data_IF_942392456848
#
_entry.id   IF_942392456848
#
_cell.length_a   1.000
_cell.length_b   1.000
_cell.length_c   1.000
_cell.angle_alpha   90.00
_cell.angle_beta   90.00
_cell.angle_gamma   90.00
#
_symmetry.space_group_name_H-M   'P 1'
#
loop_
_entity.id
_entity.type
_entity.pdbx_description
1 polymer ?
#
# COMPACT_ATOMS: atom_id res chain seq x y z
N UNK A 1 3.42 6.60 5.85
CA UNK A 1 3.53 7.29 4.57
C UNK A 1 3.72 6.29 3.83
N UNK A 2 2.80 5.91 2.87
CA UNK A 2 2.95 5.37 1.43
C UNK A 2 3.77 6.37 0.28
N UNK A 3 5.17 6.24 0.21
CA UNK A 3 5.51 7.09 -0.98
C UNK A 3 6.40 6.15 -1.30
N UNK A 4 5.92 6.60 -2.86
CA UNK A 4 7.09 5.97 -3.95
C UNK A 4 5.90 4.04 -4.43
N UNK A 5 4.68 3.80 -4.28
CA UNK A 5 4.12 2.55 -5.08
C UNK A 5 4.32 3.28 -6.23
N UNK A 6 5.33 2.62 -7.28
CA UNK A 6 5.14 2.39 -8.79
C UNK A 6 4.78 1.25 -8.83
N UNK A 7 3.02 1.52 -8.87
CA UNK A 7 2.59 -0.09 -9.64
C UNK A 7 2.91 0.36 -11.25
N UNK A 8 3.98 -0.58 -11.61
CA UNK A 8 3.65 -1.10 -13.25
C UNK A 8 2.45 -2.12 -13.55
N UNK A 9 1.49 -1.90 -13.50
CA UNK A 9 0.59 -2.31 -14.22
C UNK A 9 0.45 -2.41 -15.62
N UNK A 10 1.61 -3.21 -16.45
CA UNK A 10 1.27 -3.31 -17.96
C UNK A 10 0.24 -3.86 -18.29
N UNK A 11 -0.10 -3.52 -19.75
CA UNK A 11 -1.45 -3.93 -19.96
C UNK A 11 -1.61 -6.09 -19.63
N UNK A 12 -0.58 -6.47 -19.40
CA UNK A 12 -0.02 -7.83 -19.84
C UNK A 12 -0.52 -8.38 -18.28
N UNK A 13 -0.85 -7.64 -17.10
CA UNK A 13 -0.88 -8.13 -15.90
C UNK A 13 0.46 -8.92 -14.92
N UNK A 14 1.98 -8.42 -15.55
CA UNK A 14 2.69 -9.02 -14.82
C UNK A 14 3.46 -8.83 -13.77
N UNK A 15 3.36 -7.36 -12.85
CA UNK A 15 4.47 -6.62 -12.34
C UNK A 15 3.67 -5.94 -11.33
N UNK A 16 4.01 -5.74 -10.15
CA UNK A 16 3.77 -4.62 -9.14
C UNK A 16 4.79 -4.58 -8.58
N UNK A 17 5.50 -3.64 -8.53
CA UNK A 17 6.87 -3.41 -8.25
C UNK A 17 6.22 -2.40 -6.62
N UNK A 18 6.76 -2.61 -5.69
CA UNK A 18 6.20 -1.86 -4.33
C UNK A 18 7.66 -1.61 -3.91
N UNK A 19 7.74 -0.10 -3.68
CA UNK A 19 8.49 0.31 -3.08
C UNK A 19 8.69 1.03 -1.69
N UNK A 20 9.44 0.38 -0.92
CA UNK A 20 8.83 1.00 0.26
C UNK A 20 9.85 2.10 1.36
N UNK A 21 9.79 3.12 1.52
CA UNK A 21 10.61 3.91 2.39
C UNK A 21 10.42 4.24 3.81
N UNK A 22 11.51 3.50 4.48
CA UNK A 22 10.97 3.91 6.03
C UNK A 22 11.67 5.22 6.07
N UNK A 23 10.74 6.36 6.45
CA UNK A 23 10.86 7.64 7.25
C UNK A 23 11.72 7.03 8.28
N UNK A 24 13.45 7.36 8.17
CA UNK A 24 14.25 7.44 9.40
C UNK A 24 13.71 8.97 10.28
N UNK A 25 13.66 9.19 11.22
CA UNK A 25 13.31 10.68 11.89
C UNK A 25 13.96 11.47 11.56
N UNK A 26 15.18 11.60 10.65
CA UNK A 26 15.82 12.68 10.54
C UNK A 26 16.34 12.83 9.26
N UNK A 27 15.35 12.90 8.03
CA UNK A 27 15.55 13.89 7.23
C UNK A 27 14.27 13.35 6.53
N UNK A 28 13.65 14.70 6.05
CA UNK A 28 12.38 14.83 4.93
C UNK A 28 12.43 14.49 3.83
N UNK A 29 14.12 14.37 3.52
CA UNK A 29 14.65 14.28 1.75
C UNK A 29 14.48 13.12 1.44
N UNK A 30 14.39 11.87 2.10
CA UNK A 30 14.73 10.64 2.30
C UNK A 30 14.06 9.82 1.18
N UNK A 31 12.44 10.21 0.78
CA UNK A 31 11.70 9.43 0.06
C UNK A 31 11.91 9.73 -1.19
N UNK A 32 12.41 11.62 -1.65
CA UNK A 32 12.94 11.77 -2.87
C UNK A 32 14.22 10.97 -3.64
N UNK A 33 14.83 11.10 -2.39
CA UNK A 33 16.26 10.56 -2.68
C UNK A 33 15.88 9.41 -2.98
N UNK A 34 15.39 8.37 -2.56
CA UNK A 34 15.33 7.00 -2.76
C UNK A 34 14.30 7.15 -3.85
N UNK A 35 13.34 7.59 -4.10
CA UNK A 35 12.98 7.53 -5.81
C UNK A 35 13.14 8.07 -6.82
N UNK A 36 14.51 9.12 -6.75
CA UNK A 36 15.73 9.20 -7.94
C UNK A 36 16.55 8.06 -7.87
N UNK A 37 17.25 7.67 -6.76
CA UNK A 37 18.18 6.61 -6.98
C UNK A 37 17.55 5.20 -7.19
N UNK A 38 16.55 5.04 -7.01
CA UNK A 38 15.85 3.97 -7.79
C UNK A 38 15.25 3.72 -9.95
N UNK A 39 15.71 5.03 -9.79
CA UNK A 39 15.12 5.83 -10.96
C UNK A 39 13.48 5.57 -11.48
N UNK A 40 12.75 5.88 -10.36
CA UNK A 40 11.50 6.47 -10.43
C UNK A 40 10.79 7.23 -10.71
N UNK A 41 9.75 7.37 -11.85
CA UNK A 41 9.11 8.44 -11.69
C UNK A 41 8.13 8.76 -11.14
N UNK A 42 8.16 10.25 -10.48
CA UNK A 42 7.30 11.03 -9.74
C UNK A 42 5.73 11.16 -10.45
N UNK A 43 5.83 11.19 -11.84
CA UNK A 43 4.71 11.11 -12.73
C UNK A 43 3.58 9.49 -12.37
N UNK A 44 4.24 8.71 -12.23
CA UNK A 44 3.17 7.59 -11.88
C UNK A 44 2.81 7.40 -10.92
N UNK A 45 3.17 8.59 -9.67
CA UNK A 45 2.24 7.95 -8.64
C UNK A 45 1.07 8.81 -7.94
N UNK A 46 0.03 8.50 -8.21
CA UNK A 46 -1.58 9.04 -8.31
C UNK A 46 -2.30 8.76 -7.22
N UNK A 47 -1.50 8.40 -5.68
CA UNK A 47 -2.47 8.49 -4.85
C UNK A 47 -1.27 8.51 -3.31
N UNK A 48 -1.28 9.06 -2.67
CA UNK A 48 -0.49 8.96 -0.86
C UNK A 48 -1.27 8.84 -0.04
N UNK A 49 -1.40 7.72 0.68
CA UNK A 49 -2.29 7.23 1.83
C UNK A 49 -1.31 7.98 3.53
N UNK A 50 -1.74 8.75 3.94
CA UNK A 50 -1.10 9.14 5.16
C UNK A 50 -1.76 8.29 6.01
N UNK A 51 -1.07 7.22 7.46
CA UNK A 51 -1.21 7.15 8.61
C UNK A 51 -1.77 7.84 9.47
N UNK A 52 -0.98 8.95 9.69
CA UNK A 52 -1.07 10.13 10.79
C UNK A 52 -0.24 11.32 10.59
N UNK A 53 -0.60 12.01 11.49
CA UNK A 53 -0.20 13.55 10.93
C UNK A 53 1.27 13.57 12.13
N UNK A 54 1.97 13.06 12.54
CA UNK A 54 2.96 13.58 13.48
C UNK A 54 4.13 13.98 12.16
N UNK A 55 5.08 14.95 12.75
CA UNK A 55 6.08 15.99 11.64
C UNK A 55 6.85 15.04 10.93
N UNK A 56 7.46 13.68 11.68
CA UNK A 56 7.99 12.45 10.74
C UNK A 56 7.67 12.15 9.49
N UNK A 57 6.29 12.18 10.11
CA UNK A 57 5.13 11.49 8.59
C UNK A 57 5.16 12.45 7.59
N UNK A 58 5.00 13.55 7.97
CA UNK A 58 4.06 14.39 6.89
C UNK A 58 5.18 16.24 6.65
N UNK A 59 5.86 15.98 7.41
CA UNK A 59 6.74 17.28 7.12
C UNK A 59 7.42 17.40 5.67
N UNK A 60 7.89 16.35 4.75
CA UNK A 60 8.59 16.25 3.88
C UNK A 60 7.30 16.30 2.41
N UNK A 61 6.08 16.70 2.81
CA UNK A 61 5.44 17.04 1.77
C UNK A 61 5.13 17.98 0.90
N UNK A 62 5.65 19.36 0.91
CA UNK A 62 5.56 20.31 0.68
C UNK A 62 6.54 20.04 -1.11
N UNK A 63 8.15 19.79 0.27
CA UNK A 63 9.00 19.52 -0.89
C UNK A 63 8.82 18.75 -1.80
N UNK A 64 7.92 17.39 -1.71
CA UNK A 64 7.94 15.98 -2.39
C UNK A 64 6.59 16.87 -3.50
N UNK A 65 5.80 17.55 -3.18
CA UNK A 65 4.85 18.01 -4.14
C UNK A 65 5.45 18.77 -5.55
N UNK A 66 6.40 19.73 -5.03
CA UNK A 66 7.00 20.87 -5.77
C UNK A 66 7.73 19.81 -6.66
N UNK A 67 8.41 18.54 -6.45
CA UNK A 67 9.58 17.63 -6.90
C UNK A 67 8.29 17.03 -7.86
N UNK A 68 7.15 16.65 -7.72
CA UNK A 68 6.23 16.26 -8.59
C UNK A 68 5.58 16.83 -9.67
N UNK A 69 5.57 17.90 -9.20
CA UNK A 69 5.49 19.69 -9.92
C UNK A 69 6.39 19.40 -11.10
N UNK A 70 7.78 19.73 -10.54
CA UNK A 70 8.87 19.96 -11.52
C UNK A 70 8.65 18.74 -12.15
N UNK A 71 8.22 17.66 -12.49
CA UNK A 71 8.21 16.30 -13.45
C UNK A 71 6.87 16.78 -14.43
N UNK A 72 6.73 17.52 -14.45
CA UNK A 72 5.60 17.74 -15.87
C UNK A 72 4.09 17.01 -15.63
N UNK A 73 3.97 16.77 -14.40
CA UNK A 73 2.92 16.32 -14.12
C UNK A 73 1.80 17.11 -13.98
N UNK A 74 0.76 16.90 -15.06
CA UNK A 74 -0.50 17.46 -14.96
C UNK A 74 -1.81 16.67 -14.45
N UNK A 75 -1.62 15.56 -14.17
CA UNK A 75 -2.86 14.71 -13.62
C UNK A 75 -3.37 14.91 -12.30
N UNK A 76 -4.07 14.83 -11.80
CA UNK A 76 -4.59 15.35 -10.20
C UNK A 76 -3.90 14.02 -9.16
N UNK A 77 -3.32 14.40 -8.29
CA UNK A 77 -2.75 13.68 -7.41
C UNK A 77 -3.68 14.07 -6.10
N UNK A 78 -4.04 12.03 -5.78
CA UNK A 78 -5.34 11.85 -4.37
C UNK A 78 -4.49 11.84 -3.27
N UNK A 79 -4.76 12.43 -1.82
CA UNK A 79 -4.04 12.08 -0.78
C UNK A 79 -5.28 11.80 0.09
N UNK A 80 -4.88 10.66 0.70
CA UNK A 80 -5.85 9.78 1.42
C UNK A 80 -5.52 10.27 2.81
N UNK A 81 -6.00 9.95 3.89
CA UNK A 81 -5.63 10.71 5.29
C UNK A 81 -6.76 10.98 6.36
N UNK A 82 -6.30 10.48 7.26
CA UNK A 82 -7.08 11.06 8.66
C UNK A 82 -7.81 12.07 8.42
N UNK A 83 -9.37 12.37 9.24
CA UNK A 83 -9.85 13.57 9.63
C UNK A 83 -9.09 14.50 9.62
N UNK A 84 -9.12 15.79 9.13
CA UNK A 84 -8.07 17.12 9.34
C UNK A 84 -7.22 17.19 8.27
N UNK A 85 -7.14 16.15 7.44
CA UNK A 85 -6.32 16.28 5.65
C UNK A 85 -6.01 17.46 5.44
N UNK A 86 -7.11 18.19 4.80
CA UNK A 86 -7.42 19.53 4.02
C UNK A 86 -6.96 20.63 5.15
N UNK A 87 -6.62 20.58 6.58
CA UNK A 87 -6.48 21.37 7.29
C UNK A 87 -4.70 21.48 6.99
N UNK A 88 -4.22 20.08 7.53
CA UNK A 88 -2.89 20.06 7.89
C UNK A 88 -2.26 20.15 6.02
N UNK A 89 -2.49 20.01 4.94
CA UNK A 89 -1.85 19.98 3.54
C UNK A 89 -1.96 21.62 3.41
N UNK A 90 -3.18 22.60 3.69
CA UNK A 90 -3.06 23.76 3.05
C UNK A 90 -2.00 24.56 4.05
N UNK A 91 -2.01 24.11 5.52
CA UNK A 91 -0.99 24.73 6.66
C UNK A 91 0.82 24.69 5.72
N UNK A 92 1.15 23.26 5.82
CA UNK A 92 2.05 22.97 5.11
C UNK A 92 2.33 23.44 3.50
N UNK A 93 1.51 23.45 3.03
CA UNK A 93 1.42 23.96 1.33
C UNK A 93 1.46 25.43 1.61
N UNK A 94 1.85 26.17 2.75
CA UNK A 94 2.28 27.91 2.53
C UNK A 94 3.08 28.36 2.00
N UNK A 95 4.29 27.52 1.97
CA UNK A 95 5.39 27.63 1.82
C UNK A 95 5.99 26.59 0.30
N UNK A 96 4.99 25.84 -0.23
CA UNK A 96 4.18 25.88 -2.14
C UNK A 96 3.13 25.83 -1.89
N UNK A 97 2.80 27.19 -2.37
CA UNK A 97 1.19 27.19 -2.03
C UNK A 97 0.62 26.97 -4.25
N UNK A 98 1.66 27.19 -5.11
CA UNK A 98 1.56 27.01 -6.63
C UNK A 98 2.05 25.48 -6.82
N UNK A 99 0.76 24.53 -7.42
CA UNK A 99 1.39 23.34 -8.15
C UNK A 99 0.45 23.30 -9.40
N UNK A 100 1.31 23.11 -10.70
CA UNK A 100 0.79 22.56 -11.86
C UNK A 100 -0.16 21.49 -12.08
N UNK A 101 -0.79 20.88 -10.97
CA UNK A 101 -1.76 19.99 -10.95
C UNK A 101 -2.66 19.64 -9.51
N UNK A 102 -3.96 19.35 -9.54
CA UNK A 102 -4.95 19.49 -8.60
C UNK A 102 -4.83 18.41 -7.64
N UNK A 103 -4.85 18.64 -6.35
CA UNK A 103 -5.06 18.06 -5.46
C UNK A 103 -6.15 17.55 -4.59
N UNK A 104 -6.44 16.08 -5.09
CA UNK A 104 -7.64 15.53 -4.59
C UNK A 104 -7.82 15.09 -3.24
N UNK A 105 -8.64 15.84 -2.23
CA UNK A 105 -8.37 15.38 -0.57
C UNK A 105 -9.43 14.14 -0.66
N UNK A 106 -9.18 13.22 0.44
CA UNK A 106 -10.04 12.34 0.86
C UNK A 106 -9.83 11.58 2.39
N UNK A 107 -11.02 12.66 2.90
CA UNK A 107 -10.65 11.90 4.57
C UNK A 107 -10.84 11.17 5.21
N UNK A 108 -10.37 9.78 5.71
CA UNK A 108 -10.94 9.00 6.66
C UNK A 108 -12.12 9.36 8.06
N UNK A 109 -13.12 8.94 7.98
CA UNK A 109 -13.25 9.17 9.43
C UNK A 109 -14.24 7.97 10.34
N UNK A 110 -14.21 7.22 9.25
CA UNK A 110 -14.76 5.39 9.72
C UNK A 110 -13.60 4.87 10.33
N UNK A 111 -13.59 4.07 10.94
CA UNK A 111 -12.86 2.94 11.73
C UNK A 111 -12.54 2.18 10.59
N UNK A 112 -13.39 1.91 9.42
CA UNK A 112 -12.85 1.13 8.18
C UNK A 112 -13.70 1.71 7.17
N UNK A 113 -12.73 2.38 6.04
CA UNK A 113 -13.22 2.32 4.33
C UNK A 113 -12.05 2.25 3.71
N UNK A 114 -13.21 1.50 2.86
CA UNK A 114 -12.75 0.75 1.44
C UNK A 114 -12.83 2.07 0.18
N UNK A 115 -11.74 2.24 -0.83
CA UNK A 115 -11.39 3.06 -1.88
C UNK A 115 -10.81 2.59 -2.91
N UNK A 116 -12.30 2.95 -4.06
CA UNK A 116 -11.36 2.19 -5.52
C UNK A 116 -10.66 3.23 -6.01
N UNK A 117 -9.27 3.43 -6.28
CA UNK A 117 -8.50 4.25 -6.34
C UNK A 117 -7.64 3.84 -7.95
N UNK A 118 -7.91 4.41 -8.76
CA UNK A 118 -6.53 4.24 -10.18
C UNK A 118 -6.61 2.50 -10.32
N UNK A 119 -7.40 2.03 -10.03
CA UNK A 119 -7.36 0.58 -10.41
C UNK A 119 -6.97 -0.45 -8.96
N UNK A 120 -6.77 0.72 -7.83
CA UNK A 120 -6.22 -0.45 -6.77
C UNK A 120 -7.70 -0.18 -6.11
N UNK A 121 -7.55 -1.54 -5.27
CA UNK A 121 -8.71 -1.57 -4.05
C UNK A 121 -8.03 -1.10 -2.45
N UNK A 122 -7.77 -0.23 -1.95
CA UNK A 122 -7.59 0.34 -0.95
C UNK A 122 -8.60 0.12 0.44
N UNK A 123 -8.03 -0.92 1.57
CA UNK A 123 -9.05 -0.71 2.73
C UNK A 123 -7.96 0.03 3.83
N UNK A 124 -8.39 1.41 4.13
CA UNK A 124 -8.14 1.73 5.13
C UNK A 124 -8.43 1.68 6.67
N UNK A 125 -7.92 1.22 7.45
CA UNK A 125 -8.44 0.61 8.77
C UNK A 125 -7.73 1.51 9.74
N UNK A 126 -8.18 1.98 11.34
CA UNK A 126 -8.22 2.32 12.25
C UNK A 126 -6.95 1.74 13.41
N UNK A 127 -6.05 1.62 13.67
CA UNK A 127 -5.36 1.23 14.48
C UNK A 127 -4.91 2.00 16.19
N UNK A 128 -4.19 1.60 16.78
CA UNK A 128 -3.99 1.82 18.17
C UNK A 128 -3.06 2.62 18.29
N UNK A 129 -3.16 4.12 18.27
CA UNK A 129 -1.99 4.70 18.62
C UNK A 129 -2.13 6.13 19.28
N UNK A 130 -1.75 7.14 19.67
CA UNK A 130 -1.76 8.20 20.44
C UNK A 130 -2.47 9.23 19.34
N UNK A 131 -2.37 9.31 18.81
CA UNK A 131 -3.70 9.93 17.40
C UNK A 131 -3.86 9.33 16.45
N UNK A 132 -5.19 9.98 15.76
CA UNK A 132 -5.87 8.88 14.81
C UNK A 132 -4.72 8.39 13.72
N UNK A 133 -4.56 7.66 13.86
CA UNK A 133 -4.13 6.55 12.50
C UNK A 133 -4.23 5.40 12.11
N UNK A 134 -4.22 5.37 10.88
CA UNK A 134 -5.03 4.04 9.97
C UNK A 134 -3.50 3.29 9.09
N UNK A 135 -3.88 2.25 9.08
CA UNK A 135 -3.12 0.92 8.55
C UNK A 135 -3.95 0.80 7.08
N UNK A 136 -3.10 0.48 5.95
CA UNK A 136 -3.94 0.21 4.66
C UNK A 136 -3.98 -1.08 4.26
N UNK A 137 -3.98 -2.22 3.82
CA UNK A 137 -4.25 -2.83 2.55
C UNK A 137 -4.19 -2.45 1.56
N UNK A 138 -3.44 -2.96 0.37
CA UNK A 138 -3.77 -2.25 -0.98
C UNK A 138 -3.80 -3.35 -1.99
N UNK A 139 -5.06 -3.94 -2.95
CA UNK A 139 -4.66 -4.62 -3.78
C UNK A 139 -5.00 -4.32 -4.74
N UNK A 140 -4.48 -5.39 -6.24
CA UNK A 140 -4.81 -5.43 -7.37
C UNK A 140 -5.77 -6.61 -7.65
N UNK A 141 -7.47 -6.37 -8.06
CA UNK A 141 -7.80 -7.52 -7.85
C UNK A 141 -7.34 -8.25 -9.11
N UNK A 142 -7.53 -9.62 -9.25
CA UNK A 142 -7.15 -10.42 -11.01
C UNK A 142 -8.14 -10.84 -11.25
N UNK A 143 -9.03 -10.31 -12.42
CA UNK A 143 -10.53 -11.02 -13.13
C UNK A 143 -10.04 -12.54 -13.84
N UNK A 144 -11.09 -13.17 -13.62
CA UNK A 144 -10.82 -14.87 -13.75
C UNK A 144 -10.26 -14.99 -15.26
N UNK A 145 -10.04 -16.34 -15.67
CA UNK A 145 -9.25 -16.12 -17.35
C UNK A 145 -10.74 -16.45 -18.21
N UNK A 146 -10.70 -15.68 -18.96
CA UNK A 146 -11.68 -16.20 -20.11
C UNK A 146 -11.78 -17.15 -20.48
N UNK A 147 -13.08 -17.65 -20.80
CA UNK A 147 -14.09 -18.69 -21.09
C UNK A 147 -14.01 -18.66 -22.67
N UNK A 148 -13.28 -19.41 -23.56
CA UNK A 148 -12.97 -18.98 -24.89
C UNK A 148 -14.50 -19.89 -25.37
N UNK A 149 -14.35 -21.52 -24.58
CA UNK A 149 -15.43 -22.17 -25.55
C UNK A 149 -17.07 -21.94 -24.78
N UNK A 150 -16.90 -21.47 -23.94
CA UNK A 150 -18.60 -20.53 -22.90
C UNK A 150 -18.83 -19.35 -24.29
N UNK A 151 -17.83 -19.02 -24.75
CA UNK A 151 -17.63 -16.97 -25.58
C UNK A 151 -18.03 -18.25 -26.78
N UNK A 152 -17.68 -19.29 -27.37
CA UNK A 152 -17.99 -19.74 -28.46
C UNK A 152 -19.70 -20.62 -28.81
N UNK A 153 -19.68 -21.03 -27.13
CA UNK A 153 -21.03 -21.80 -27.18
C UNK A 153 -22.47 -20.59 -26.86
N UNK A 154 -22.43 -19.47 -26.75
CA UNK A 154 -23.14 -18.01 -26.35
C UNK A 154 -23.44 -17.68 -27.98
N UNK A 155 -22.48 -17.91 -28.85
CA UNK A 155 -22.57 -17.25 -29.91
C UNK A 155 -21.91 -15.95 -30.30
N UNK A 156 -20.53 -15.78 -29.02
CA UNK A 156 -20.39 -14.01 -28.82
C UNK A 156 -19.12 -13.79 -29.94
N UNK A 157 -19.38 -12.86 -30.93
CA UNK A 157 -18.40 -12.68 -32.21
C UNK A 157 -17.03 -12.54 -31.65
N UNK A 158 -15.78 -13.32 -31.94
CA UNK A 158 -14.50 -12.50 -31.59
C UNK A 158 -14.30 -11.28 -31.40
N UNK A 159 -14.88 -10.63 -32.06
CA UNK A 159 -14.37 -9.32 -32.13
C UNK A 159 -14.86 -8.13 -30.87
N UNK A 160 -15.79 -8.90 -30.11
CA UNK A 160 -16.46 -8.66 -28.63
C UNK A 160 -15.60 -9.14 -27.28
N UNK A 161 -14.86 -9.99 -27.70
CA UNK A 161 -14.12 -11.05 -26.55
C UNK A 161 -13.45 -9.92 -25.70
N UNK A 162 -12.42 -9.19 -26.15
CA UNK A 162 -12.13 -8.16 -25.56
C UNK A 162 -12.50 -7.18 -24.71
N UNK A 163 -13.73 -6.77 -24.80
CA UNK A 163 -14.71 -5.83 -24.21
C UNK A 163 -15.07 -6.79 -23.07
N UNK A 164 -15.22 -8.01 -23.55
CA UNK A 164 -16.01 -8.58 -22.39
C UNK A 164 -14.73 -9.06 -21.00
N UNK A 165 -13.81 -9.39 -21.73
CA UNK A 165 -12.06 -9.39 -21.01
C UNK A 165 -12.01 -8.16 -20.14
N UNK A 166 -12.20 -7.01 -20.26
CA UNK A 166 -11.93 -5.80 -19.88
C UNK A 166 -13.12 -5.03 -18.79
N UNK A 167 -14.35 -5.88 -18.89
CA UNK A 167 -15.49 -5.56 -17.97
C UNK A 167 -16.63 -4.69 -18.53
N UNK A 168 -16.67 -4.93 -19.97
CA UNK A 168 -17.65 -3.96 -20.47
C UNK A 168 -18.44 -5.46 -21.56
N UNK A 169 -19.82 -4.98 -20.70
CA UNK A 169 -20.83 -5.42 -21.29
C UNK A 169 -20.76 -5.64 -22.82
N UNK A 170 -21.49 -6.02 -23.47
CA UNK A 170 -21.80 -5.98 -25.15
C UNK A 170 -22.90 -6.45 -25.32
N UNK A 171 -23.76 -5.65 -26.01
CA UNK A 171 -24.80 -6.37 -26.95
C UNK A 171 -24.78 -6.38 -28.59
N UNK A 172 -25.41 -7.71 -28.42
CA UNK A 172 -25.87 -8.65 -29.65
C UNK A 172 -26.73 -8.75 -30.17
N UNK A 173 -27.28 -8.67 -31.27
CA UNK A 173 -28.78 -8.95 -31.71
C UNK A 173 -29.58 -8.98 -30.51
N UNK A 174 -30.21 -7.35 -30.04
CA UNK A 174 -31.12 -6.64 -28.76
C UNK A 174 -30.58 -7.95 -27.50
N UNK A 175 -29.49 -8.38 -27.44
CA UNK A 175 -29.12 -9.52 -26.08
C UNK A 175 -28.15 -9.17 -25.80
N UNK A 176 -28.22 -9.04 -24.67
CA UNK A 176 -26.67 -8.40 -23.52
C UNK A 176 -25.79 -9.87 -23.13
N UNK A 177 -24.65 -9.68 -23.28
CA UNK A 177 -23.82 -10.43 -22.66
C UNK A 177 -22.64 -9.84 -21.41
N UNK A 178 -22.63 -10.33 -20.77
CA UNK A 178 -21.76 -9.13 -19.61
C UNK A 178 -20.74 -10.35 -19.44
N UNK A 179 -19.58 -9.51 -18.76
CA UNK A 179 -18.20 -10.40 -18.48
C UNK A 179 -18.27 -11.57 -17.79
N UNK A 180 -19.16 -11.59 -16.48
CA UNK A 180 -19.58 -13.13 -15.52
C UNK A 180 -19.79 -14.22 -16.65
N UNK A 181 -20.60 -14.33 -17.71
CA UNK A 181 -21.40 -15.04 -18.58
C UNK A 181 -19.78 -15.88 -19.25
N UNK A 182 -18.98 -15.50 -19.54
CA UNK A 182 -17.35 -15.95 -20.29
C UNK A 182 -16.29 -15.89 -19.20
N UNK A 183 -16.53 -15.19 -18.56
CA UNK A 183 -15.42 -15.25 -17.28
C UNK A 183 -14.92 -16.30 -16.00
N UNK A 184 -14.11 -17.29 -15.75
CA UNK A 184 -13.69 -18.03 -14.77
C UNK A 184 -13.95 -17.12 -13.52
N UNK A 185 -14.17 -18.24 -12.08
CA UNK A 185 -13.28 -17.51 -11.25
C UNK A 185 -12.77 -16.50 -10.76
N UNK A 186 -12.96 -15.41 -10.23
CA UNK A 186 -11.68 -14.18 -9.63
C UNK A 186 -10.68 -15.48 -9.34
N UNK A 187 -9.57 -14.97 -9.46
CA UNK A 187 -7.89 -15.50 -9.24
C UNK A 187 -7.47 -14.41 -8.15
N UNK A 188 -6.09 -15.18 -7.41
CA UNK A 188 -5.77 -14.23 -6.27
C UNK A 188 -4.94 -13.29 -7.00
N UNK A 189 -5.25 -11.69 -6.70
CA UNK A 189 -4.66 -10.97 -6.82
C UNK A 189 -3.99 -10.54 -6.30
N UNK A 190 -2.52 -9.38 -6.12
CA UNK A 190 -1.65 -9.31 -5.20
C UNK A 190 -2.76 -8.54 -4.30
N UNK A 191 -1.40 -8.45 -2.98
CA UNK A 191 -2.04 -7.97 -2.00
C UNK A 191 -0.96 -7.45 -0.96
N UNK A 192 -0.60 -5.71 -0.26
CA UNK A 192 0.10 -5.75 0.52
C UNK A 192 -0.46 -4.59 1.76
N UNK A 193 0.19 -5.21 2.52
CA UNK A 193 -0.88 -4.20 4.09
C UNK A 193 0.42 -3.92 4.86
N UNK A 194 -0.08 -2.68 4.79
CA UNK A 194 1.52 -1.17 5.58
C UNK A 194 0.78 -1.30 6.63
N UNK A 195 1.17 -1.05 7.84
CA UNK A 195 1.11 -0.69 9.44
C UNK A 195 2.30 -0.09 9.84
N UNK A 196 1.87 0.95 10.74
CA UNK A 196 2.94 1.79 10.91
C UNK A 196 2.08 2.68 12.57
N UNK A 197 3.02 2.81 13.48
CA UNK A 197 2.49 2.93 14.67
C UNK A 197 1.81 2.95 15.35
N UNK A 198 1.62 1.63 16.07
CA UNK A 198 0.17 1.50 16.44
C UNK A 198 0.54 -0.12 17.93
N UNK A 199 -0.38 -0.13 19.12
CA UNK A 199 -0.04 -1.29 19.21
C UNK A 199 -0.78 -2.44 18.64
N UNK A 200 -0.61 -3.60 18.73
CA UNK A 200 -0.94 -4.96 18.15
C UNK A 200 -2.32 -5.09 18.41
N UNK A 201 -3.05 -4.90 17.44
CA UNK A 201 -4.90 -4.79 17.36
C UNK A 201 -5.05 -5.68 16.51
N UNK A 202 -6.16 -6.39 16.64
CA UNK A 202 -7.17 -7.48 15.98
C UNK A 202 -7.14 -7.46 14.38
N UNK A 203 -7.85 -6.13 14.33
CA UNK A 203 -8.05 -5.44 12.81
C UNK A 203 -6.96 -5.35 12.03
N UNK A 204 -5.56 -5.17 12.38
CA UNK A 204 -4.37 -5.32 11.68
C UNK A 204 -4.06 -6.70 11.18
N UNK A 205 -4.65 -7.99 11.98
CA UNK A 205 -4.28 -9.23 11.23
C UNK A 205 -5.25 -9.48 10.48
N UNK A 206 -6.57 -8.93 10.44
CA UNK A 206 -7.71 -9.00 10.03
C UNK A 206 -7.87 -8.67 8.44
N UNK A 207 -7.14 -7.82 8.05
CA UNK A 207 -6.62 -6.94 7.16
C UNK A 207 -5.81 -7.36 6.52
N UNK A 208 -4.47 -7.75 7.02
CA UNK A 208 -3.22 -8.01 6.69
C UNK A 208 -3.61 -9.73 6.10
N UNK A 209 -4.61 -10.47 6.53
CA UNK A 209 -5.29 -11.70 5.97
C UNK A 209 -4.21 -12.10 4.74
N UNK A 210 -3.59 -13.22 4.19
CA UNK A 210 -3.41 -13.76 3.00
C UNK A 210 -2.72 -12.57 2.35
N UNK A 211 -1.84 -11.25 3.02
CA UNK A 211 -1.22 -10.42 2.14
C UNK A 211 0.07 -11.07 1.70
N UNK A 212 0.48 -10.83 0.36
CA UNK A 212 1.86 -11.11 -0.28
C UNK A 212 3.15 -10.56 0.29
N UNK A 213 2.88 -9.24 0.84
CA UNK A 213 3.50 -8.97 1.95
C UNK A 213 3.30 -7.65 2.87
N UNK A 214 3.56 -8.03 4.02
CA UNK A 214 2.98 -7.15 5.17
C UNK A 214 4.30 -6.51 5.67
N UNK A 215 4.10 -5.11 5.64
CA UNK A 215 4.90 -4.12 6.22
C UNK A 215 4.37 -3.52 7.75
N UNK A 216 5.43 -3.88 8.57
CA UNK A 216 4.71 -3.70 9.81
C UNK A 216 6.07 -3.15 10.25
N UNK A 217 5.51 -1.90 11.65
CA UNK A 217 6.16 -1.54 12.62
C UNK A 217 6.81 -2.59 13.36
N UNK A 218 8.62 -2.14 13.47
CA UNK A 218 9.17 -3.30 14.77
C UNK A 218 9.93 -2.07 15.50
N UNK A 219 9.07 -1.15 16.06
CA UNK A 219 9.82 0.03 16.99
C UNK A 219 10.81 -0.27 17.85
N UNK A 220 10.68 -1.93 18.92
CA UNK A 220 11.55 -2.43 19.85
C UNK A 220 11.87 -3.87 19.04
N UNK A 221 13.51 -4.57 18.65
CA UNK A 221 13.97 -5.44 18.82
C UNK A 221 14.48 -5.95 20.13
N UNK A 222 14.90 -5.28 21.14
CA UNK A 222 15.39 -5.49 22.21
C UNK A 222 14.72 -6.04 23.56
N UNK A 223 15.50 -7.05 24.06
CA UNK A 223 14.74 -7.94 25.09
C UNK A 223 14.54 -6.32 26.07
N UNK A 224 12.96 -7.34 27.34
CA UNK A 224 12.52 -5.88 27.94
C UNK A 224 11.84 -4.59 27.92
N UNK A 225 11.82 -4.30 26.34
CA UNK A 225 10.56 -3.42 26.07
C UNK A 225 9.50 -3.20 25.79
N UNK A 226 9.00 -4.37 26.13
CA UNK A 226 7.15 -4.79 26.00
C UNK A 226 6.60 -3.47 27.01
N UNK A 227 6.63 -3.01 28.28
CA UNK A 227 6.56 -1.72 28.97
C UNK A 227 6.66 -0.40 27.98
N UNK A 228 7.89 -0.56 27.21
CA UNK A 228 8.13 1.19 26.52
C UNK A 228 6.97 1.02 25.62
N UNK A 229 6.71 -0.05 25.08
CA UNK A 229 6.08 -0.14 23.82
C UNK A 229 5.12 -0.13 24.19
N UNK A 230 4.09 -0.09 25.43
CA UNK A 230 2.87 -0.32 25.48
C UNK A 230 2.77 1.20 26.00
N UNK A 231 3.55 2.08 26.26
CA UNK A 231 3.64 3.55 27.02
C UNK A 231 3.93 4.27 25.50
N UNK A 232 4.46 3.91 24.22
CA UNK A 232 4.80 4.99 23.50
C UNK A 232 3.71 4.42 22.72
N UNK A 233 2.86 3.56 22.51
CA UNK A 233 1.69 2.77 21.60
C UNK A 233 2.47 2.62 20.34
N UNK A 234 3.54 1.44 20.49
CA UNK A 234 4.74 0.93 19.46
C UNK A 234 4.56 -0.72 19.88
N UNK A 235 5.17 -1.17 18.80
CA UNK A 235 5.05 -2.91 18.97
C UNK A 235 6.85 -3.01 18.78
N UNK A 236 6.83 -4.28 19.64
CA UNK A 236 8.45 -5.06 19.51
C UNK A 236 8.04 -6.01 18.15
N UNK A 237 9.49 -6.59 17.85
CA UNK A 237 9.61 -7.40 16.81
C UNK A 237 8.19 -8.48 17.27
N UNK A 238 8.77 -9.21 18.24
CA UNK A 238 8.09 -10.28 18.51
C UNK A 238 6.40 -10.01 18.12
N UNK A 239 5.57 -8.98 18.59
CA UNK A 239 4.33 -8.68 18.88
C UNK A 239 4.34 -8.51 16.39
N UNK A 240 4.68 -7.76 16.09
CA UNK A 240 4.83 -7.71 14.78
C UNK A 240 4.58 -9.37 14.03
N UNK A 241 5.31 -10.18 14.39
CA UNK A 241 5.64 -11.18 13.88
C UNK A 241 4.26 -12.21 14.30
N UNK A 242 4.04 -12.09 15.90
CA UNK A 242 2.58 -12.60 15.92
C UNK A 242 1.70 -12.13 14.80
N UNK A 243 1.30 -11.13 14.72
CA UNK A 243 0.16 -10.32 13.70
C UNK A 243 0.77 -10.92 12.52
N UNK A 244 1.54 -11.24 11.82
CA UNK A 244 2.12 -11.64 10.43
C UNK A 244 1.86 -13.03 10.77
N UNK A 245 2.07 -13.90 11.54
CA UNK A 245 1.75 -15.66 11.82
C UNK A 245 0.13 -15.59 11.85
N UNK A 246 -0.79 -14.82 12.57
CA UNK A 246 -2.09 -14.48 12.59
C UNK A 246 -3.05 -14.35 11.15
N UNK A 247 -2.36 -13.49 10.75
CA UNK A 247 -3.04 -13.03 9.00
C UNK A 247 -2.46 -13.84 8.15
N UNK A 248 -1.45 -15.00 8.62
CA UNK A 248 -0.83 -15.68 7.38
C UNK A 248 -0.61 -15.17 6.14
N UNK A 249 0.16 -14.06 6.21
CA UNK A 249 0.84 -13.60 5.24
C UNK A 249 2.25 -13.96 4.79
N UNK A 250 2.18 -13.65 3.30
CA UNK A 250 3.53 -14.71 2.65
C UNK A 250 4.94 -13.97 3.18
N UNK A 251 5.18 -13.02 3.56
CA UNK A 251 6.62 -11.99 3.91
C UNK A 251 6.41 -11.18 4.52
N UNK A 252 7.02 -10.68 5.75
CA UNK A 252 6.75 -9.86 6.49
C UNK A 252 8.22 -8.64 6.72
N UNK A 253 7.97 -7.47 6.08
CA UNK A 253 8.97 -6.52 6.63
C UNK A 253 8.42 -5.73 7.85
N UNK A 254 9.91 -5.52 9.21
CA UNK A 254 9.80 -4.99 9.80
C UNK A 254 10.45 -3.36 9.56
N UNK A 255 9.85 -2.62 10.33
CA UNK A 255 10.35 -1.57 9.66
C UNK A 255 10.22 -0.17 10.87
N UNK A 256 10.33 1.82 10.81
CA UNK A 256 9.89 2.08 11.61
C UNK A 256 10.97 1.54 12.97
N UNK A 257 12.35 1.49 13.13
CA UNK A 257 13.20 1.20 14.32
C UNK A 257 12.84 2.41 14.94
N UNK A 258 13.22 2.27 16.33
CA UNK A 258 13.93 3.02 17.31
C UNK A 258 14.91 3.40 17.21
N UNK A 259 15.07 4.88 16.90
CA UNK A 259 16.52 5.58 17.00
C UNK A 259 17.87 4.95 17.76
N UNK A 260 17.34 4.38 18.53
CA UNK A 260 17.98 3.81 19.27
C UNK A 260 19.08 2.67 18.83
N UNK A 261 17.79 1.77 18.04
CA UNK A 261 18.24 0.40 17.28
C UNK A 261 19.17 0.65 16.16
N UNK A 262 20.65 0.71 16.58
CA UNK A 262 21.42 1.04 15.24
C UNK A 262 21.29 -0.26 14.24
N UNK A 263 21.17 -1.24 14.50
CA UNK A 263 21.30 -2.56 13.84
C UNK A 263 19.80 -3.28 14.09
N UNK A 264 18.89 -3.24 13.30
CA UNK A 264 17.55 -4.09 13.47
C UNK A 264 17.72 -5.58 13.02
N UNK A 265 18.89 -5.93 12.69
CA UNK A 265 19.22 -7.16 11.67
C UNK A 265 19.82 -8.37 12.81
N UNK A 266 20.62 -7.86 13.99
CA UNK A 266 20.91 -8.42 15.39
C UNK A 266 19.83 -8.82 15.84
N UNK A 267 18.87 -8.58 15.88
CA UNK A 267 17.58 -8.80 16.72
C UNK A 267 16.17 -9.57 16.02
N UNK A 268 16.22 -9.61 15.15
CA UNK A 268 15.14 -10.23 13.97
C UNK A 268 15.12 -11.83 14.33
N UNK A 269 15.71 -12.56 14.75
CA UNK A 269 15.82 -13.98 15.18
C UNK A 269 14.45 -14.42 15.65
N UNK A 270 14.51 -13.53 17.06
CA UNK A 270 13.05 -13.86 17.86
C UNK A 270 12.26 -13.63 16.49
N UNK A 271 11.63 -12.79 16.11
CA UNK A 271 10.75 -12.65 15.56
C UNK A 271 10.61 -13.74 14.51
N UNK A 272 11.64 -14.32 13.61
CA UNK A 272 12.03 -15.53 12.69
C UNK A 272 11.22 -16.87 13.64
N UNK A 273 11.76 -16.98 15.00
CA UNK A 273 10.82 -18.03 15.52
C UNK A 273 9.67 -18.23 15.34
N UNK A 274 8.81 -16.58 15.28
CA UNK A 274 7.55 -16.98 15.89
C UNK A 274 6.67 -17.32 14.13
N UNK A 275 7.50 -16.12 13.02
CA UNK A 275 6.98 -16.25 11.73
C UNK A 275 8.74 -15.93 10.62
N UNK A 276 9.12 -17.55 10.02
CA UNK A 276 10.32 -17.43 9.83
C UNK A 276 10.88 -16.37 8.72
N UNK A 277 9.53 -15.95 7.59
CA UNK A 277 9.05 -15.22 6.63
C UNK A 277 9.96 -13.81 7.06
N UNK A 278 10.37 -13.08 7.93
CA UNK A 278 10.64 -12.11 8.83
C UNK A 278 11.85 -11.53 8.04
N UNK A 279 12.01 -10.32 7.86
CA UNK A 279 13.19 -9.55 7.20
C UNK A 279 12.79 -7.55 8.17
N UNK A 280 13.53 -7.60 8.67
CA UNK A 280 14.14 -6.36 9.56
C UNK A 280 14.96 -5.67 7.69
N UNK A 281 13.76 -4.72 7.55
CA UNK A 281 14.10 -3.83 6.34
C UNK A 281 14.98 -2.91 6.35
N UNK A 282 15.54 -2.43 5.69
CA UNK A 282 16.50 -1.27 5.21
C UNK A 282 15.39 -0.15 4.51
N UNK A 283 15.94 1.33 4.25
CA UNK A 283 15.93 1.77 3.45
C UNK A 283 16.07 1.62 1.93
N UNK A 284 15.19 1.76 1.11
CA UNK A 284 15.96 1.40 0.04
C UNK A 284 15.34 -0.01 -0.66
N UNK A 285 14.61 -1.16 0.16
CA UNK A 285 14.36 -2.24 0.24
C UNK A 285 13.54 -2.42 -1.28
N UNK A 286 13.62 -3.00 -2.04
CA UNK A 286 12.26 -3.75 -3.00
C UNK A 286 12.11 -4.88 -2.76
N UNK A 287 10.67 -5.23 -3.65
CA UNK A 287 10.66 -6.86 -4.43
C UNK A 287 9.81 -6.31 -5.42
N UNK A 288 9.62 -6.96 -6.02
CA UNK A 288 8.76 -7.92 -7.02
C UNK A 288 7.56 -8.51 -6.74
N UNK A 289 6.53 -7.85 -6.65
CA UNK A 289 5.55 -9.30 -6.64
C UNK A 289 4.38 -9.68 -7.84
N UNK A 290 4.47 -10.56 -8.19
CA UNK A 290 4.01 -11.34 -9.35
C UNK A 290 2.67 -12.19 -9.05
N UNK A 291 1.76 -11.61 -9.92
CA UNK A 291 0.51 -12.93 -9.84
C UNK A 291 1.04 -14.26 -10.09
N UNK A 292 0.62 -15.52 -9.14
CA UNK A 292 0.88 -16.86 -9.66
C UNK A 292 0.56 -17.15 -10.71
N UNK A 293 1.18 -17.48 -11.20
CA UNK A 293 0.79 -18.02 -13.05
C UNK A 293 0.86 -19.81 -12.67
N UNK A 294 -1.11 -19.75 -11.93
CA UNK A 294 -1.05 -21.02 -12.04
C UNK A 294 -1.51 -21.28 -13.71
N UNK A 295 -0.41 -22.06 -13.88
CA UNK A 295 -0.27 -23.12 -15.46
C UNK A 295 -1.72 -23.65 -16.10
#
# INVERSE_FOLDING_TARGET
>A
MFTGNQWHASPAGKMADIAYDTFQRKQPDVTQKVVKQKGWSFNHIDVFCFTHYHAEHISGLPGLLLTIGNSDRKKPLTLVGPKGLGRVVSSLRVIAPELPFELKLIELTNQQEHLSICGYEIDAFRVNHAVICYGYSISIPRIGKFDVEKAKELGIPCSMWNKLQHGTAVTIDDKEYTPDMVMGAARKGLKVTYCTDSRPVQIISDNAKESDLFICEGMYGEDGKEAKAKEYKHMTFTEAAQLAKNADVREMWLTHYSPSLVRPQDYVDKARKIFPATIAANDGRTVELKFDDEG
#
